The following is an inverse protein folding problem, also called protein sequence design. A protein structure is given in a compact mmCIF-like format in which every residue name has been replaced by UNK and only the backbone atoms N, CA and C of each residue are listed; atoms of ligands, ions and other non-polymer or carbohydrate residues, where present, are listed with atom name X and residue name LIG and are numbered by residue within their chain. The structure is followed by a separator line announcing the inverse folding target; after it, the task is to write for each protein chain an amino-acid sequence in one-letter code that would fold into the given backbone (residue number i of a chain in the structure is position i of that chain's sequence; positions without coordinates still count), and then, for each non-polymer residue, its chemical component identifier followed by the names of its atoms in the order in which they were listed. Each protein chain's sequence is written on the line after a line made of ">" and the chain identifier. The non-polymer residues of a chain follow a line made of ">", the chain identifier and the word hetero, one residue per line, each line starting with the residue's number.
data_IF_115667465431
#
_entry.id   IF_115667465431
#
_cell.length_a   1.000
_cell.length_b   1.000
_cell.length_c   1.000
_cell.angle_alpha   90.00
_cell.angle_beta   90.00
_cell.angle_gamma   90.00
#
_symmetry.space_group_name_H-M   'P 1'
#
loop_
_entity.id
_entity.type
_entity.pdbx_description
1 polymer ?
#
# COMPACT_ATOMS: atom_id res chain seq x y z
N UNK A 1 10.82 20.71 30.63
CA UNK A 1 11.59 20.17 30.70
C UNK A 1 12.30 20.30 29.11
N UNK A 2 11.11 19.72 28.02
CA UNK A 2 11.60 19.74 26.88
C UNK A 2 12.01 20.99 26.07
N UNK A 3 11.40 21.92 26.53
CA UNK A 3 11.97 23.28 25.58
C UNK A 3 13.21 24.12 26.28
N UNK A 4 13.74 23.64 27.03
CA UNK A 4 15.25 23.95 27.93
C UNK A 4 16.49 23.47 27.13
N UNK A 5 16.14 22.26 26.79
CA UNK A 5 16.96 21.16 26.13
C UNK A 5 17.05 21.80 24.99
N UNK A 6 16.02 21.71 24.19
CA UNK A 6 15.70 22.42 22.24
C UNK A 6 16.40 23.55 22.50
N UNK A 7 16.55 24.76 23.94
CA UNK A 7 16.79 25.98 23.66
C UNK A 7 18.60 25.60 23.51
N UNK A 8 19.17 24.83 24.40
CA UNK A 8 20.50 24.46 24.69
C UNK A 8 21.08 24.11 22.98
N UNK A 9 20.61 23.23 22.36
CA UNK A 9 20.89 22.59 21.31
C UNK A 9 20.66 23.95 20.19
N UNK A 10 20.06 24.93 20.31
CA UNK A 10 19.80 25.56 19.45
C UNK A 10 21.10 27.35 19.73
N UNK A 11 22.06 26.74 20.22
CA UNK A 11 22.82 27.63 21.06
C UNK A 11 24.60 27.26 20.15
N UNK A 12 24.57 26.39 19.87
CA UNK A 12 25.65 25.78 19.14
C UNK A 12 26.29 25.96 17.81
N UNK A 13 25.50 26.37 16.87
CA UNK A 13 25.95 27.18 15.49
C UNK A 13 25.07 28.40 15.42
N UNK A 14 25.60 29.70 16.01
CA UNK A 14 25.08 30.74 15.59
C UNK A 14 25.13 31.69 14.39
N UNK A 15 25.35 30.91 13.27
CA UNK A 15 25.04 31.34 11.59
C UNK A 15 23.93 29.92 10.82
N UNK A 16 23.63 29.17 11.53
CA UNK A 16 22.66 28.31 10.87
C UNK A 16 21.78 28.37 12.04
N UNK A 17 20.38 28.99 12.47
CA UNK A 17 19.82 28.56 12.79
C UNK A 17 18.86 27.20 12.15
N UNK A 18 18.31 26.70 13.73
CA UNK A 18 17.90 25.42 13.39
C UNK A 18 16.38 25.18 12.08
N UNK A 19 16.89 25.87 11.01
CA UNK A 19 15.58 25.56 10.30
C UNK A 19 15.12 24.21 10.27
N UNK A 20 15.44 23.24 11.50
CA UNK A 20 14.81 21.81 10.70
C UNK A 20 14.39 21.35 12.33
N UNK A 21 13.69 22.56 13.00
CA UNK A 21 13.15 22.27 14.50
C UNK A 21 11.79 21.27 13.76
N UNK A 22 11.16 21.14 12.98
CA UNK A 22 9.74 20.92 12.35
C UNK A 22 10.01 19.66 11.79
N UNK A 23 11.30 19.18 11.60
CA UNK A 23 11.63 18.04 11.64
C UNK A 23 11.85 16.93 12.76
N UNK A 24 11.99 17.45 13.57
CA UNK A 24 12.17 16.58 14.70
C UNK A 24 10.80 15.65 14.81
N UNK A 25 10.75 14.22 14.96
CA UNK A 25 10.03 13.37 15.66
C UNK A 25 9.04 13.33 16.44
N UNK A 26 8.25 13.57 17.17
CA UNK A 26 7.43 13.40 17.81
C UNK A 26 6.72 14.96 18.15
N UNK A 27 6.43 15.26 17.07
CA UNK A 27 5.76 16.89 17.54
C UNK A 27 4.43 16.67 17.67
N UNK A 28 3.52 17.12 18.30
CA UNK A 28 2.25 17.58 18.32
C UNK A 28 2.00 19.19 18.12
N UNK A 29 0.18 18.91 17.82
CA UNK A 29 -0.54 20.05 17.21
C UNK A 29 0.33 21.84 17.89
N UNK A 30 0.36 21.11 19.33
CA UNK A 30 0.77 22.27 20.78
C UNK A 30 1.78 22.77 20.18
N UNK A 31 2.87 21.54 20.13
CA UNK A 31 4.45 21.79 20.05
C UNK A 31 4.73 22.74 18.59
N UNK A 32 4.08 22.24 17.46
CA UNK A 32 4.51 23.15 16.21
C UNK A 32 3.94 24.44 16.01
N UNK A 33 2.41 24.67 17.24
CA UNK A 33 1.89 26.24 17.07
C UNK A 33 2.93 27.33 18.17
N UNK A 34 3.64 26.47 19.05
CA UNK A 34 4.31 27.09 19.84
C UNK A 34 5.75 27.89 19.01
N UNK A 35 6.85 26.59 18.51
CA UNK A 35 7.49 26.78 16.95
C UNK A 35 7.31 27.95 16.88
N UNK A 36 5.90 28.22 15.75
CA UNK A 36 5.42 29.00 14.87
C UNK A 36 5.27 30.34 15.74
N UNK A 37 5.11 30.61 16.99
CA UNK A 37 4.88 31.68 17.73
C UNK A 37 6.22 32.37 18.32
N UNK A 38 6.83 31.31 18.33
CA UNK A 38 8.44 31.53 18.51
C UNK A 38 9.17 32.04 17.66
N UNK A 39 8.81 32.49 16.26
CA UNK A 39 9.34 32.60 14.84
C UNK A 39 9.80 31.63 13.70
N UNK A 40 10.09 30.60 14.33
CA UNK A 40 10.52 29.40 13.14
C UNK A 40 9.01 29.14 12.73
N UNK A 41 9.35 30.06 11.23
CA UNK A 41 8.16 30.04 10.37
C UNK A 41 8.70 28.80 9.14
N UNK A 42 9.79 28.29 9.26
CA UNK A 42 10.57 27.40 8.05
C UNK A 42 9.57 26.08 7.58
N UNK A 43 8.48 26.03 7.85
CA UNK A 43 7.84 24.98 7.62
C UNK A 43 7.77 23.97 5.95
N UNK A 44 8.14 25.03 5.00
CA UNK A 44 8.81 24.47 3.50
C UNK A 44 10.32 23.95 3.79
N UNK A 45 11.22 24.06 4.48
CA UNK A 45 12.61 24.10 4.48
C UNK A 45 12.90 22.53 4.18
N UNK A 46 13.86 22.57 3.57
CA UNK A 46 14.45 21.08 3.28
C UNK A 46 15.77 20.76 4.14
N UNK A 47 15.46 19.70 4.41
CA UNK A 47 16.54 19.81 5.66
C UNK A 47 16.72 17.79 5.62
N UNK A 48 18.12 17.82 6.15
CA UNK A 48 18.79 15.93 6.27
C UNK A 48 17.90 15.68 6.99
N UNK A 49 17.10 14.48 7.13
CA UNK A 49 16.35 13.59 8.17
C UNK A 49 17.48 12.91 9.04
N UNK A 50 17.12 13.29 10.29
CA UNK A 50 18.16 12.57 11.02
C UNK A 50 18.54 11.19 11.45
N UNK A 51 19.74 10.42 11.22
CA UNK A 51 20.46 9.19 11.24
C UNK A 51 19.97 8.37 9.56
N UNK A 52 19.93 9.53 8.71
CA UNK A 52 19.69 9.51 6.66
C UNK A 52 19.79 10.15 6.28
N UNK A 53 21.00 9.68 4.83
CA UNK A 53 21.22 10.72 3.85
C UNK A 53 20.14 11.05 3.05
N UNK A 54 18.86 10.82 3.75
CA UNK A 54 17.82 11.45 2.97
C UNK A 54 17.43 12.66 3.28
N UNK A 55 16.64 13.79 2.17
CA UNK A 55 16.49 15.35 2.70
C UNK A 55 14.67 15.04 2.30
N UNK A 56 13.92 15.57 3.55
CA UNK A 56 12.54 15.51 3.49
C UNK A 56 11.85 17.31 3.85
N UNK A 57 10.91 17.55 3.44
CA UNK A 57 10.15 18.55 3.90
C UNK A 57 9.03 18.16 5.32
N UNK A 58 9.08 19.42 6.39
CA UNK A 58 8.65 18.85 7.46
C UNK A 58 7.06 18.02 7.27
N UNK A 59 6.75 18.23 6.30
CA UNK A 59 5.36 17.23 6.19
C UNK A 59 5.66 16.20 5.82
N UNK A 60 6.74 16.04 4.84
CA UNK A 60 7.15 14.46 4.57
C UNK A 60 7.50 14.03 6.07
N UNK A 61 8.77 14.77 6.51
CA UNK A 61 9.08 13.81 7.87
C UNK A 61 8.06 13.43 8.94
N UNK A 62 6.91 14.13 8.97
CA UNK A 62 5.84 14.16 10.37
C UNK A 62 5.04 12.73 9.46
N UNK A 63 5.08 13.10 8.13
CA UNK A 63 4.41 11.95 7.58
C UNK A 63 5.04 10.20 8.10
N UNK A 64 6.27 10.51 8.24
CA UNK A 64 6.66 8.93 8.50
C UNK A 64 6.73 8.81 10.05
N UNK A 65 6.30 9.78 11.34
CA UNK A 65 6.63 9.34 12.32
C UNK A 65 5.36 8.99 12.99
N UNK A 66 4.70 8.08 13.20
CA UNK A 66 3.18 7.61 14.23
C UNK A 66 4.15 7.07 15.20
N UNK A 67 5.45 7.65 16.02
CA UNK A 67 5.24 7.24 17.72
C UNK A 67 4.45 8.31 18.51
N UNK A 68 3.46 8.29 17.94
CA UNK A 68 1.96 9.10 18.77
C UNK A 68 0.69 7.95 18.01
N UNK A 69 -0.24 8.74 18.53
CA UNK A 69 -1.59 8.21 17.98
C UNK A 69 -1.63 8.67 16.42
N UNK A 70 -2.75 7.97 15.51
CA UNK A 70 -2.86 8.31 14.21
C UNK A 70 -3.55 10.08 14.11
N UNK A 71 -4.54 10.47 14.94
CA UNK A 71 -5.04 11.42 15.46
C UNK A 71 -4.01 12.46 15.47
N UNK A 72 -3.20 12.56 16.28
CA UNK A 72 -1.80 13.27 16.52
C UNK A 72 -1.16 13.97 15.09
N UNK A 73 -1.00 12.85 14.41
CA UNK A 73 -0.07 12.82 13.60
C UNK A 73 -1.00 13.39 12.37
N UNK A 74 -2.31 13.66 11.83
CA UNK A 74 -3.31 14.09 11.36
C UNK A 74 -3.42 15.81 11.43
N UNK A 75 -3.40 15.91 12.72
CA UNK A 75 -3.07 17.35 13.05
C UNK A 75 -1.94 17.96 12.90
N UNK A 76 -0.66 17.49 13.43
CA UNK A 76 0.33 18.03 12.75
C UNK A 76 0.42 18.25 11.24
N UNK A 77 -0.28 17.42 9.96
CA UNK A 77 -0.15 17.36 8.72
C UNK A 77 -1.10 18.27 8.67
N UNK A 78 -2.35 18.63 9.32
CA UNK A 78 -3.02 19.25 8.99
C UNK A 78 -3.05 20.79 9.15
N UNK A 79 -1.92 21.07 10.40
CA UNK A 79 -1.33 22.01 10.99
C UNK A 79 -0.34 22.84 9.90
N UNK A 80 0.43 21.57 10.09
CA UNK A 80 1.33 21.87 8.53
C UNK A 80 1.03 22.51 7.05
N UNK A 81 -0.29 22.17 6.58
CA UNK A 81 -0.49 22.65 5.57
C UNK A 81 -1.12 23.97 5.77
N UNK A 82 -1.92 23.83 6.88
CA UNK A 82 -2.56 25.19 7.02
C UNK A 82 -1.69 26.53 7.35
N UNK A 83 -0.13 26.17 7.53
CA UNK A 83 0.87 27.26 7.31
C UNK A 83 1.49 27.03 6.05
N UNK A 84 1.07 26.37 5.21
CA UNK A 84 1.65 26.50 3.56
C UNK A 84 2.46 25.49 3.26
N UNK A 85 2.91 23.94 4.12
CA UNK A 85 3.55 22.96 3.78
C UNK A 85 2.86 22.63 2.72
N UNK A 86 3.72 22.16 1.14
CA UNK A 86 2.96 21.69 0.45
C UNK A 86 3.14 20.33 0.30
N UNK A 87 1.77 20.00 0.26
CA UNK A 87 1.76 18.13 0.91
C UNK A 87 1.81 17.23 -0.51
N UNK A 88 1.94 17.95 -1.86
CA UNK A 88 2.37 17.91 -2.96
C UNK A 88 3.79 17.74 -3.39
N UNK A 89 4.70 17.85 -2.84
CA UNK A 89 5.88 18.04 -2.60
C UNK A 89 6.84 16.66 -3.20
N UNK A 90 7.23 16.31 -4.32
CA UNK A 90 7.62 15.16 -4.42
C UNK A 90 8.62 14.75 -4.18
N UNK A 91 9.38 13.79 -3.17
CA UNK A 91 10.81 13.74 -2.50
C UNK A 91 11.79 12.79 -3.72
N UNK A 92 12.61 13.70 -3.97
CA UNK A 92 13.64 13.16 -5.11
C UNK A 92 14.60 11.74 -4.89
N UNK A 93 14.28 11.43 -4.18
CA UNK A 93 15.10 9.83 -3.87
C UNK A 93 13.61 8.93 -3.93
N UNK A 94 12.74 8.86 -3.28
CA UNK A 94 11.64 7.85 -2.93
C UNK A 94 10.46 8.34 -3.85
N UNK A 95 10.38 9.49 -4.63
CA UNK A 95 9.24 9.64 -5.87
C UNK A 95 8.14 9.66 -4.75
N UNK A 96 7.85 9.66 -3.88
CA UNK A 96 6.77 9.88 -3.16
C UNK A 96 5.89 11.30 -2.52
N UNK A 97 4.96 11.31 -2.46
CA UNK A 97 4.51 12.96 -1.86
C UNK A 97 4.31 12.48 0.10
N UNK A 98 4.30 13.56 0.75
CA UNK A 98 3.77 13.35 2.22
C UNK A 98 2.62 12.60 2.22
N UNK A 99 1.46 12.39 1.23
CA UNK A 99 0.01 12.30 1.65
C UNK A 99 0.20 10.40 1.43
N UNK A 100 1.23 10.11 0.18
CA UNK A 100 1.48 8.91 -0.07
C UNK A 100 2.14 8.25 1.09
N UNK A 101 2.67 9.19 1.75
CA UNK A 101 3.87 8.22 2.92
C UNK A 101 2.58 8.03 4.43
N UNK A 102 1.93 9.57 4.63
CA UNK A 102 0.99 9.17 6.00
C UNK A 102 -0.06 7.97 5.18
N UNK A 103 -0.67 8.24 4.40
CA UNK A 103 -1.88 6.98 3.88
C UNK A 103 -1.15 5.81 4.31
N UNK A 104 -0.33 5.18 3.88
CA UNK A 104 0.19 4.14 3.61
C UNK A 104 0.34 3.65 5.56
N UNK A 105 0.76 5.08 5.90
CA UNK A 105 1.41 4.18 7.25
C UNK A 105 0.48 3.97 8.02
N UNK A 106 -0.76 5.05 7.73
CA UNK A 106 -2.38 5.10 8.55
C UNK A 106 -2.68 3.81 8.00
N UNK A 107 -2.55 3.27 7.05
CA UNK A 107 -3.13 2.00 6.69
C UNK A 107 -2.36 0.34 7.35
N UNK A 108 -1.02 0.57 7.24
CA UNK A 108 -0.15 -0.24 8.63
C UNK A 108 -0.51 -0.09 9.85
N UNK A 109 -0.43 0.68 9.86
CA UNK A 109 -1.22 0.89 11.89
C UNK A 109 -2.31 0.65 11.83
N UNK A 110 -3.40 0.68 11.18
CA UNK A 110 -4.97 -0.17 11.50
C UNK A 110 -4.61 -1.44 11.70
N UNK A 111 -3.79 -1.94 10.37
CA UNK A 111 -3.24 -3.96 10.82
C UNK A 111 -2.77 -4.12 11.24
N UNK A 112 -1.73 -3.33 12.03
CA UNK A 112 -0.68 -4.35 12.71
C UNK A 112 -1.48 -4.29 13.80
N UNK A 113 -1.45 -5.50 14.44
CA UNK A 113 -2.37 -6.18 15.90
C UNK A 113 -1.30 -5.62 16.89
N UNK A 114 -2.70 -4.77 17.48
CA UNK A 114 -2.15 -3.89 18.55
C UNK A 114 -2.23 -4.45 20.32
N UNK A 115 -1.71 -4.03 21.15
CA UNK A 115 -1.46 -4.76 21.87
C UNK A 115 -3.04 -4.46 22.87
N UNK A 116 -3.56 -3.24 22.43
CA UNK A 116 -5.19 -2.67 22.91
C UNK A 116 -6.00 -3.28 21.41
N UNK A 117 -7.24 -3.83 21.74
CA UNK A 117 -8.13 -3.85 21.26
C UNK A 117 -9.07 -2.58 20.35
N UNK A 118 -8.64 -1.13 21.22
CA UNK A 118 -9.30 -0.44 20.47
C UNK A 118 -8.60 0.11 19.31
N UNK A 119 -9.54 0.33 18.11
CA UNK A 119 -8.73 0.73 16.49
C UNK A 119 -8.73 2.04 16.71
N UNK A 120 -7.49 2.83 16.44
CA UNK A 120 -7.16 3.96 16.45
C UNK A 120 -8.17 5.11 15.70
N UNK A 121 -9.42 5.64 16.36
CA UNK A 121 -9.99 6.31 15.01
C UNK A 121 -9.39 7.15 14.27
N UNK A 122 -8.54 7.94 14.47
CA UNK A 122 -7.65 8.92 14.00
C UNK A 122 -8.11 8.70 11.75
N UNK A 123 -7.94 7.05 11.86
CA UNK A 123 -8.24 7.27 10.57
C UNK A 123 -9.93 7.68 10.06
N UNK A 124 -10.25 7.78 10.85
CA UNK A 124 -11.91 9.23 10.24
C UNK A 124 -11.77 10.71 10.55
N UNK A 125 -10.75 10.83 10.76
CA UNK A 125 -10.18 12.88 10.87
C UNK A 125 -10.95 13.12 9.42
N UNK A 126 -10.89 14.37 9.95
CA UNK A 126 -11.27 15.35 8.58
C UNK A 126 -10.04 15.27 7.49
N UNK A 127 -8.71 15.20 8.13
CA UNK A 127 -7.57 15.50 7.33
C UNK A 127 -7.64 13.52 6.95
N UNK A 128 -7.58 12.57 7.63
CA UNK A 128 -7.06 11.37 7.34
C UNK A 128 -8.14 10.99 5.59
N UNK A 129 -9.43 11.47 6.06
CA UNK A 129 -10.07 11.37 4.78
C UNK A 129 -9.85 12.27 3.46
N UNK A 130 -9.50 13.84 3.56
CA UNK A 130 -8.54 14.18 2.72
C UNK A 130 -7.59 13.66 1.85
N UNK A 131 -6.56 12.81 2.95
CA UNK A 131 -5.17 12.42 2.73
C UNK A 131 -5.51 11.52 1.72
N UNK A 132 -6.65 10.51 1.98
CA UNK A 132 -6.84 9.47 1.24
C UNK A 132 -7.51 9.59 -0.06
N UNK A 133 -8.13 10.91 -0.38
CA UNK A 133 -9.16 11.29 -1.29
C UNK A 133 -8.19 12.63 -2.19
N UNK A 134 -7.29 12.74 -1.75
CA UNK A 134 -6.61 13.68 -2.78
C UNK A 134 -6.10 13.03 -4.11
N UNK A 135 -5.92 14.04 -5.14
CA UNK A 135 -5.53 13.59 -6.68
C UNK A 135 -3.67 13.79 -6.65
N UNK A 136 -3.32 14.17 -5.16
CA UNK A 136 -2.01 13.92 -5.68
C UNK A 136 -0.98 13.00 -6.06
N UNK A 137 -0.67 12.96 -7.27
CA UNK A 137 -0.04 11.82 -7.65
C UNK A 137 1.68 11.77 -7.14
N UNK A 138 2.07 10.55 -7.31
CA UNK A 138 3.68 10.33 -6.71
C UNK A 138 4.09 10.63 -8.58
N UNK A 139 5.60 9.98 -8.66
CA UNK A 139 6.71 10.10 -9.81
C UNK A 139 6.37 8.35 -9.93
N UNK A 140 5.71 7.73 -10.16
CA UNK A 140 5.38 5.92 -10.21
C UNK A 140 5.19 6.31 -11.65
N UNK A 141 5.60 5.19 -12.40
CA UNK A 141 5.37 4.71 -13.82
C UNK A 141 5.10 3.08 -13.82
N UNK A 142 4.48 2.80 -12.94
CA UNK A 142 3.94 1.30 -12.57
C UNK A 142 2.56 1.36 -12.85
N UNK A 143 2.35 -0.05 -14.03
CA UNK A 143 1.28 0.09 -14.75
C UNK A 143 -0.44 -0.16 -13.69
N UNK A 144 0.09 -0.02 -12.01
CA UNK A 144 -0.65 -0.12 -11.10
C UNK A 144 -1.57 1.52 -10.87
N UNK A 145 -0.95 2.47 -11.62
CA UNK A 145 -1.61 3.03 -11.85
C UNK A 145 -1.96 4.04 -13.44
N UNK A 146 -2.83 5.11 -13.33
CA UNK A 146 -2.26 6.06 -14.47
C UNK A 146 -1.95 7.27 -14.03
N UNK A 147 -0.32 7.51 -14.62
CA UNK A 147 0.06 8.86 -14.28
C UNK A 147 0.31 8.68 -12.79
N UNK A 148 0.83 7.84 -12.44
CA UNK A 148 1.82 8.28 -10.96
C UNK A 148 0.25 7.58 -9.79
N UNK A 149 0.77 6.59 -8.49
CA UNK A 149 -0.13 6.30 -7.27
C UNK A 149 -0.64 7.39 -7.12
N UNK A 150 -1.54 7.62 -6.38
CA UNK A 150 -2.42 8.12 -5.60
C UNK A 150 -2.03 6.85 -3.86
N UNK A 151 -2.61 8.10 -3.10
CA UNK A 151 -2.61 8.25 -2.01
C UNK A 151 -3.39 6.84 -1.43
N UNK A 152 -4.65 7.38 -1.44
CA UNK A 152 -6.01 5.72 -1.70
C UNK A 152 -5.14 4.31 -2.34
N UNK A 153 -4.67 4.56 -3.04
CA UNK A 153 -3.65 2.87 -3.50
C UNK A 153 -2.49 2.39 -2.84
N UNK A 154 -1.71 3.62 -1.84
CA UNK A 154 -0.88 2.78 -1.16
C UNK A 154 -2.05 2.32 0.34
N UNK A 155 -3.14 2.32 0.52
CA UNK A 155 -4.05 2.27 1.05
C UNK A 155 -4.50 0.41 0.86
N UNK A 156 -4.92 0.64 -0.02
CA UNK A 156 -5.58 -0.74 -0.64
C UNK A 156 -4.45 -1.55 -0.66
N UNK A 157 -2.96 -1.00 -1.72
CA UNK A 157 -2.01 -1.88 -1.24
C UNK A 157 -1.20 -2.77 0.00
N UNK A 158 -1.29 -1.44 1.05
CA UNK A 158 -1.06 -1.92 2.03
C UNK A 158 -2.23 -3.08 2.74
N UNK A 159 -3.28 -2.80 2.29
CA UNK A 159 -4.37 -3.98 2.41
C UNK A 159 -3.98 -5.13 1.98
N UNK A 160 -3.78 -5.07 0.74
CA UNK A 160 -3.48 -6.31 0.50
C UNK A 160 -2.00 -7.33 0.84
N UNK A 161 -1.41 -6.29 1.09
CA UNK A 161 0.30 -7.01 1.72
C UNK A 161 -0.10 -7.48 2.92
N UNK A 162 -0.97 -6.89 3.81
CA UNK A 162 -0.93 -7.61 5.32
C UNK A 162 -1.79 -8.17 5.50
N UNK A 163 -2.64 -8.55 4.61
CA UNK A 163 -3.74 -9.56 4.37
C UNK A 163 -2.80 -11.12 4.52
N UNK A 164 -1.50 -11.46 3.16
CA UNK A 164 -0.48 -12.14 2.99
C UNK A 164 -1.57 -13.73 2.93
N UNK A 165 -1.92 -14.03 3.68
CA UNK A 165 -3.31 -14.76 3.00
C UNK A 165 -4.05 -13.97 2.15
N UNK A 166 -4.13 -13.68 0.85
CA UNK A 166 -4.82 -13.05 -0.23
C UNK A 166 -6.47 -12.50 0.53
N UNK A 167 -6.05 -10.99 0.06
CA UNK A 167 -7.47 -11.10 0.31
C UNK A 167 -8.52 -11.30 -0.46
N UNK A 168 -8.21 -12.14 -1.36
CA UNK A 168 -9.23 -12.92 -2.53
C UNK A 168 -9.58 -14.42 -1.61
N UNK A 169 -8.90 -14.76 -0.40
CA UNK A 169 -9.37 -15.63 0.57
C UNK A 169 -11.00 -14.77 1.33
N UNK A 170 -10.40 -13.56 1.96
CA UNK A 170 -11.86 -12.96 2.52
C UNK A 170 -12.80 -12.72 1.06
N UNK A 171 -13.09 -13.19 -0.14
CA UNK A 171 -13.75 -12.84 -0.93
C UNK A 171 -14.44 -13.81 -1.76
N UNK A 172 -13.62 -14.86 -1.97
CA UNK A 172 -13.66 -16.24 -2.61
C UNK A 172 -14.71 -17.18 -1.82
N UNK A 173 -14.25 -16.74 -0.21
CA UNK A 173 -14.96 -17.55 0.84
C UNK A 173 -16.14 -16.35 1.00
N UNK A 174 -16.72 -15.35 1.21
CA UNK A 174 -17.64 -14.66 1.29
C UNK A 174 -17.92 -14.47 3.08
N UNK A 175 -16.81 -13.39 3.43
CA UNK A 175 -17.37 -12.91 4.53
C UNK A 175 -17.72 -13.93 6.47
N UNK A 176 -17.14 -15.53 5.73
CA UNK A 176 -17.40 -16.21 6.70
C UNK A 176 -16.14 -17.25 6.72
N UNK A 177 -14.86 -16.81 7.38
CA UNK A 177 -14.12 -18.29 7.30
C UNK A 177 -13.63 -18.65 8.99
N UNK A 178 -14.07 -20.30 8.91
CA UNK A 178 -13.67 -20.72 9.48
C UNK A 178 -12.67 -22.13 8.83
N UNK A 179 -11.51 -21.80 8.84
CA UNK A 179 -10.66 -23.16 8.39
C UNK A 179 -9.24 -23.61 9.25
N UNK A 180 -9.24 -24.60 9.66
CA UNK A 180 -8.46 -25.28 10.89
C UNK A 180 -7.33 -26.00 9.96
N UNK A 181 -5.99 -25.42 9.37
CA UNK A 181 -4.66 -26.02 8.79
C UNK A 181 -3.86 -26.00 8.13
N UNK A 182 -3.93 -24.36 8.46
CA UNK A 182 -1.96 -23.61 8.58
C UNK A 182 -1.24 -23.49 9.67
N UNK A 183 0.00 -23.85 10.05
CA UNK A 183 0.76 -23.62 10.81
C UNK A 183 0.45 -22.25 11.73
N UNK A 184 -0.14 -22.46 12.71
CA UNK A 184 -0.25 -21.08 13.79
C UNK A 184 0.49 -20.53 13.96
N UNK A 185 1.01 -19.33 13.42
CA UNK A 185 1.08 -17.81 13.87
C UNK A 185 -0.02 -17.90 14.75
N UNK A 186 -0.31 -17.88 16.36
CA UNK A 186 -1.13 -17.90 17.10
C UNK A 186 -1.40 -16.41 16.82
N UNK A 187 -1.81 -15.13 16.24
CA UNK A 187 -2.27 -14.11 15.84
C UNK A 187 -3.42 -14.29 15.76
N UNK A 188 -4.66 -13.98 16.80
CA UNK A 188 -5.93 -13.74 16.07
C UNK A 188 -6.56 -12.95 14.66
N UNK A 189 -6.60 -14.28 13.93
CA UNK A 189 -6.42 -14.00 11.88
C UNK A 189 -7.71 -13.24 12.16
N UNK A 190 -8.90 -13.34 13.07
CA UNK A 190 -10.38 -13.20 12.67
C UNK A 190 -10.05 -11.03 13.33
N UNK A 191 -8.91 -11.13 13.67
CA UNK A 191 -8.87 -9.43 14.12
C UNK A 191 -8.09 -8.85 13.42
N UNK A 192 -7.15 -9.31 12.01
CA UNK A 192 -7.09 -8.72 10.92
C UNK A 192 -7.95 -8.89 10.12
N UNK A 193 -8.31 -10.31 9.66
CA UNK A 193 -9.41 -9.59 8.85
C UNK A 193 -10.07 -9.09 8.57
N UNK A 194 -10.92 -8.33 9.76
CA UNK A 194 -11.82 -8.22 9.96
C UNK A 194 -11.59 -6.71 9.96
N UNK A 195 -10.15 -5.69 10.13
CA UNK A 195 -9.74 -4.59 10.06
C UNK A 195 -9.70 -4.34 8.74
N UNK A 196 -9.09 -5.53 7.88
CA UNK A 196 -9.00 -4.95 6.25
C UNK A 196 -9.92 -4.99 5.71
N UNK A 197 -11.38 -5.79 6.14
CA UNK A 197 -12.61 -5.33 5.66
C UNK A 197 -13.07 -4.12 6.09
N UNK A 198 -12.40 -3.70 7.54
CA UNK A 198 -13.72 -2.54 7.72
C UNK A 198 -12.91 -1.21 6.79
N UNK A 199 -11.51 -1.69 6.84
CA UNK A 199 -10.72 -0.27 5.72
C UNK A 199 -11.47 -0.13 4.91
N UNK A 200 -11.32 -1.57 3.67
CA UNK A 200 -11.76 -2.06 2.55
C UNK A 200 -12.98 -1.51 2.31
N UNK A 201 -13.79 -1.45 3.25
CA UNK A 201 -15.27 -1.58 3.03
C UNK A 201 -15.56 0.45 3.16
N UNK A 202 -14.63 1.02 4.37
CA UNK A 202 -15.07 2.25 4.32
C UNK A 202 -14.15 3.13 2.68
N UNK A 203 -13.16 2.45 2.28
CA UNK A 203 -12.60 3.20 1.17
C UNK A 203 -13.81 2.99 0.24
N UNK A 204 -14.23 1.93 -0.35
CA UNK A 204 -15.58 1.57 -0.97
C UNK A 204 -16.87 2.78 -0.61
N UNK A 205 -17.24 3.16 0.28
CA UNK A 205 -18.15 3.79 0.95
C UNK A 205 -17.82 5.06 0.77
N UNK A 206 -16.53 5.41 0.40
CA UNK A 206 -15.95 7.10 0.42
C UNK A 206 -16.42 7.49 -1.24
N UNK A 207 -15.91 6.17 -2.23
CA UNK A 207 -16.30 6.02 -3.84
C UNK A 207 -17.57 6.81 -3.92
N UNK A 208 -18.90 5.79 -2.99
CA UNK A 208 -20.15 6.28 -3.27
C UNK A 208 -20.33 8.05 -2.87
N UNK A 209 -19.64 8.16 -1.66
CA UNK A 209 -20.44 9.55 -1.70
C UNK A 209 -19.27 10.58 -1.94
N UNK A 210 -18.34 10.07 -3.14
CA UNK A 210 -17.73 11.13 -3.88
C UNK A 210 -18.22 10.69 -5.12
N UNK A 211 -18.61 9.99 -6.08
CA UNK A 211 -18.80 9.96 -6.75
C UNK A 211 -19.22 10.94 -8.12
N UNK A 212 -19.70 12.00 -8.07
CA UNK A 212 -20.09 13.47 -8.34
C UNK A 212 -18.73 14.23 -8.94
N UNK A 213 -18.26 14.11 -7.35
CA UNK A 213 -16.65 14.99 -7.12
C UNK A 213 -15.60 14.52 -7.30
N UNK A 214 -15.48 12.71 -7.42
CA UNK A 214 -14.05 12.36 -7.70
C UNK A 214 -13.95 11.22 -8.40
N UNK A 215 -14.81 11.64 -9.61
CA UNK A 215 -15.26 10.51 -10.91
C UNK A 215 -13.90 9.98 -10.96
N UNK A 216 -12.62 10.13 -11.08
CA UNK A 216 -11.25 9.10 -10.91
C UNK A 216 -11.14 8.02 -9.91
N UNK A 217 -12.05 8.27 -8.97
CA UNK A 217 -11.55 7.74 -7.19
C UNK A 217 -11.92 6.20 -7.77
N UNK A 218 -13.13 5.78 -8.31
CA UNK A 218 -13.50 4.12 -8.53
C UNK A 218 -12.22 3.98 -9.51
N UNK A 219 -11.83 4.23 -10.44
CA UNK A 219 -10.84 4.03 -11.64
C UNK A 219 -10.03 3.83 -10.89
N UNK A 220 -9.18 4.59 -10.18
CA UNK A 220 -8.22 4.41 -9.57
C UNK A 220 -8.27 3.15 -8.67
N UNK A 221 -9.06 2.97 -7.50
CA UNK A 221 -9.40 1.45 -6.81
C UNK A 221 -9.47 0.02 -7.95
N UNK A 222 -9.91 0.10 -9.38
CA UNK A 222 -10.10 -0.66 -10.05
C UNK A 222 -8.84 -1.11 -10.61
N UNK A 223 -7.95 -0.50 -11.03
CA UNK A 223 -6.69 -0.32 -11.56
C UNK A 223 -5.63 -1.12 -10.64
N UNK A 224 -5.33 -0.50 -9.41
CA UNK A 224 -4.84 -0.95 -8.49
C UNK A 224 -5.36 -3.10 -8.21
N UNK A 225 -6.40 -2.57 -8.08
CA UNK A 225 -7.33 -3.99 -7.52
C UNK A 225 -6.94 -5.18 -8.54
N UNK A 226 -7.55 -4.67 -10.14
CA UNK A 226 -7.08 -5.61 -11.51
C UNK A 226 -5.82 -5.89 -11.34
N UNK A 227 -4.68 -4.81 -11.00
CA UNK A 227 -3.27 -4.84 -11.25
C UNK A 227 -2.94 -6.53 -10.58
N UNK A 228 -3.33 -5.92 -9.22
CA UNK A 228 -2.87 -7.41 -8.00
C UNK A 228 -3.74 -8.47 -8.27
N UNK A 229 -4.86 -8.93 -8.76
CA UNK A 229 -5.31 -10.15 -9.30
C UNK A 229 -4.76 -10.56 -10.62
N UNK A 230 -4.30 -9.83 -11.09
CA UNK A 230 -3.30 -10.05 -12.63
C UNK A 230 -2.13 -10.74 -12.02
N UNK A 231 -1.69 -10.31 -10.60
CA UNK A 231 -0.52 -10.95 -9.73
C UNK A 231 0.77 -10.25 -11.09
N UNK A 232 0.82 -9.08 -10.89
CA UNK A 232 1.77 -7.97 -11.70
C UNK A 232 2.47 -7.36 -10.37
N UNK A 233 3.60 -6.78 -11.36
CA UNK A 233 4.72 -6.85 -10.37
C UNK A 233 5.28 -5.51 -9.79
N UNK A 234 4.77 -5.09 -8.21
CA UNK A 234 5.08 -3.39 -8.55
C UNK A 234 6.14 -2.98 -8.59
N UNK A 235 6.46 -2.11 -9.36
CA UNK A 235 7.87 -1.27 -9.02
C UNK A 235 7.40 0.40 -9.00
N UNK A 236 6.57 0.20 -7.81
CA UNK A 236 5.97 1.38 -7.68
C UNK A 236 6.72 2.28 -5.97
N UNK A 237 5.77 3.16 -5.45
CA UNK A 237 6.31 3.25 -3.87
C UNK A 237 5.65 2.40 -3.22
N UNK A 238 5.21 0.94 -3.52
CA UNK A 238 4.78 -0.08 -2.79
C UNK A 238 6.63 -0.45 -1.91
N UNK A 239 7.28 0.20 -1.80
CA UNK A 239 8.81 -0.50 -1.60
C UNK A 239 9.16 0.87 -0.08
N UNK A 240 8.35 1.75 0.11
CA UNK A 240 8.88 3.13 0.57
C UNK A 240 9.00 2.49 1.75
N UNK A 241 8.15 1.88 2.48
CA UNK A 241 8.02 1.35 4.41
C UNK A 241 9.79 0.92 4.54
N UNK A 242 9.88 -0.25 3.54
CA UNK A 242 11.36 -0.39 3.78
C UNK A 242 12.10 -0.12 3.07
N UNK A 243 12.33 0.74 1.84
CA UNK A 243 13.53 1.61 1.63
C UNK A 243 14.04 2.63 2.91
N UNK A 244 13.03 2.83 3.96
CA UNK A 244 13.24 3.76 4.95
C UNK A 244 13.72 2.98 6.58
N UNK A 245 13.75 1.52 6.29
CA UNK A 245 14.06 1.00 7.26
C UNK A 245 13.53 1.31 8.56
N UNK A 246 11.99 1.85 8.36
CA UNK A 246 11.45 2.06 9.59
C UNK A 246 10.74 1.08 10.39
N UNK A 247 9.79 0.14 9.27
CA UNK A 247 9.20 -0.73 9.74
C UNK A 247 9.35 -2.01 9.94
N UNK A 248 9.03 -2.65 11.06
CA UNK A 248 9.57 -4.08 11.13
C UNK A 248 9.49 -5.44 9.92
N UNK A 249 10.92 -6.20 10.11
CA UNK A 249 11.64 -6.90 9.19
C UNK A 249 10.71 -8.18 8.95
N UNK A 250 9.19 -8.30 9.01
CA UNK A 250 8.71 -9.24 8.63
C UNK A 250 8.22 -9.27 7.07
N UNK A 251 8.67 -8.64 6.15
CA UNK A 251 8.59 -9.05 4.45
C UNK A 251 10.15 -9.38 4.24
N UNK A 252 10.12 -9.91 2.91
CA UNK A 252 11.17 -10.26 1.81
C UNK A 252 11.93 -9.15 1.91
N UNK A 253 13.58 -8.81 1.92
CA UNK A 253 14.24 -8.00 1.27
C UNK A 253 14.25 -7.39 0.03
N UNK A 254 13.25 -7.13 -0.20
CA UNK A 254 12.78 -6.79 -1.84
C UNK A 254 12.79 -5.08 -1.84
N UNK A 255 13.72 -4.48 -1.78
CA UNK A 255 13.80 -3.11 -2.53
C UNK A 255 13.17 -2.59 -3.84
N UNK A 256 12.92 -1.57 -4.04
CA UNK A 256 11.79 -0.87 -5.25
C UNK A 256 13.29 -1.55 -6.39
N UNK A 257 12.51 -1.68 -7.78
CA UNK A 257 13.45 -2.48 -8.91
C UNK A 257 14.09 -0.79 -8.99
N UNK A 258 15.29 -1.16 -9.69
CA UNK A 258 15.69 -0.11 -10.49
C UNK A 258 14.91 0.37 -11.88
N UNK A 259 15.10 1.47 -12.42
CA UNK A 259 14.10 1.87 -13.48
C UNK A 259 14.54 0.86 -14.25
N UNK A 260 15.86 0.98 -15.23
CA UNK A 260 16.23 -0.91 -15.82
C UNK A 260 15.48 -2.05 -15.20
N UNK A 261 15.57 -2.36 -14.17
CA UNK A 261 14.87 -3.84 -13.70
C UNK A 261 13.03 -3.58 -13.99
N UNK A 262 12.72 -2.60 -13.61
CA UNK A 262 11.57 -1.98 -13.88
C UNK A 262 11.23 -2.09 -15.46
N UNK A 263 11.55 -1.38 -16.37
CA UNK A 263 11.65 -2.03 -18.05
C UNK A 263 11.43 -3.17 -18.06
N UNK A 264 12.49 -4.14 -17.60
CA UNK A 264 12.55 -5.34 -17.93
C UNK A 264 11.21 -6.02 -17.67
N UNK A 265 10.54 -6.15 -15.85
CA UNK A 265 9.68 -6.60 -16.05
C UNK A 265 8.32 -6.40 -16.82
N UNK A 266 8.14 -4.98 -17.09
CA UNK A 266 7.12 -4.14 -17.91
C UNK A 266 7.41 -5.21 -19.25
N UNK A 267 8.00 -5.84 -19.80
CA UNK A 267 8.64 -6.28 -21.04
C UNK A 267 8.20 -7.85 -20.65
N UNK A 268 8.65 -8.50 -19.89
CA UNK A 268 8.28 -9.09 -19.41
C UNK A 268 6.67 -9.89 -19.10
N UNK A 269 6.26 -8.70 -18.02
CA UNK A 269 4.63 -9.26 -18.03
C UNK A 269 3.97 -7.99 -19.17
N UNK A 270 4.45 -7.69 -19.99
CA UNK A 270 3.35 -7.22 -21.51
C UNK A 270 2.17 -7.80 -21.66
N UNK A 271 2.02 -9.17 -21.57
CA UNK A 271 1.25 -9.57 -22.23
C UNK A 271 -0.20 -8.98 -21.03
N UNK A 272 -0.02 -9.37 -19.57
CA UNK A 272 -0.63 -9.20 -18.37
C UNK A 272 -1.06 -7.82 -18.46
N UNK A 273 0.06 -6.67 -19.21
CA UNK A 273 -0.64 -5.26 -18.62
C UNK A 273 -1.23 -4.85 -20.09
N UNK A 274 -1.15 -5.82 -21.01
CA UNK A 274 -2.84 -5.62 -22.27
C UNK A 274 -3.61 -6.03 -21.46
N UNK A 275 -3.95 -6.96 -20.62
CA UNK A 275 -4.99 -7.35 -20.13
C UNK A 275 -5.64 -6.27 -19.67
N UNK A 276 -4.88 -5.87 -18.38
CA UNK A 276 -4.99 -5.11 -17.49
C UNK A 276 -5.60 -3.61 -18.20
N UNK A 277 -4.69 -3.05 -19.45
CA UNK A 277 -5.51 -2.18 -20.30
C UNK A 277 -6.59 -2.43 -20.80
N UNK A 278 -7.32 -3.38 -21.21
CA UNK A 278 -7.92 -3.81 -22.21
C UNK A 278 -9.51 -3.95 -21.11
N UNK A 279 -9.02 -4.51 -20.10
CA UNK A 279 -9.92 -4.35 -18.71
C UNK A 279 -10.66 -2.95 -18.29
N UNK A 280 -9.53 -2.31 -17.87
CA UNK A 280 -10.16 -1.31 -16.85
C UNK A 280 -10.85 0.22 -18.06
N UNK A 281 -11.06 0.37 -18.95
CA UNK A 281 -11.96 0.80 -20.12
C UNK A 281 -13.64 -0.17 -20.08
N UNK A 282 -13.40 -1.25 -19.80
CA UNK A 282 -14.57 -1.93 -19.70
C UNK A 282 -15.31 -1.66 -17.96
N UNK A 283 -14.51 -2.15 -16.92
CA UNK A 283 -14.66 -1.87 -15.73
C UNK A 283 -15.67 -0.61 -15.89
N UNK A 284 -14.72 0.76 -15.75
CA UNK A 284 -15.30 1.82 -15.64
C UNK A 284 -16.49 2.35 -16.74
N UNK A 285 -16.80 1.84 -17.55
CA UNK A 285 -17.82 1.98 -18.25
C UNK A 285 -19.25 1.30 -17.62
N UNK A 286 -18.85 0.22 -16.89
CA UNK A 286 -19.91 -0.99 -16.56
C UNK A 286 -20.43 -0.22 -14.68
N UNK A 287 -18.98 0.26 -14.57
CA UNK A 287 -19.13 0.97 -13.47
C UNK A 287 -20.28 2.33 -13.26
N UNK A 288 -20.00 2.90 -14.37
CA UNK A 288 -20.33 4.23 -14.68
C UNK A 288 -22.21 3.96 -14.97
N UNK A 289 -22.44 2.97 -15.42
CA UNK A 289 -24.01 2.25 -15.98
C UNK A 289 -24.59 1.66 -14.57
N UNK A 290 -23.49 1.46 -13.29
CA UNK A 290 -23.79 0.33 -12.45
C UNK A 290 -24.89 0.74 -11.76
N UNK A 291 -26.10 0.78 -11.23
CA UNK A 291 -27.05 1.06 -9.94
C UNK A 291 -27.22 0.29 -8.79
N UNK A 292 -26.15 1.03 -7.90
CA UNK A 292 -25.48 0.09 -6.41
C UNK A 292 -24.56 1.14 -6.14
N UNK A 293 -23.94 0.02 -5.05
CA UNK A 293 -22.74 -0.11 -4.18
C UNK A 293 -21.81 -0.19 -5.21
N UNK A 294 -20.44 0.34 -4.77
CA UNK A 294 -19.58 0.14 -5.41
C UNK A 294 -18.54 -1.28 -4.73
N UNK A 295 -19.03 -1.45 -3.63
CA UNK A 295 -18.76 -3.07 -2.79
C UNK A 295 -19.60 -3.98 -3.97
N UNK A 296 -20.97 -3.72 -3.72
CA UNK A 296 -22.01 -4.39 -4.62
C UNK A 296 -21.10 -4.43 -6.29
N UNK A 297 -20.64 -3.71 -7.03
CA UNK A 297 -20.01 -3.41 -8.32
C UNK A 297 -18.60 -4.41 -8.23
N UNK A 298 -17.99 -4.40 -6.98
CA UNK A 298 -16.68 -5.32 -7.07
C UNK A 298 -17.19 -6.90 -6.82
N UNK A 299 -18.35 -7.14 -5.92
CA UNK A 299 -18.49 -8.81 -6.14
C UNK A 299 -19.31 -9.26 -6.92
N UNK A 300 -20.40 -8.46 -7.69
CA UNK A 300 -21.25 -8.61 -8.43
C UNK A 300 -20.35 -8.75 -9.90
N UNK A 301 -19.69 -8.08 -10.39
CA UNK A 301 -19.41 -7.27 -11.65
C UNK A 301 -17.80 -7.83 -11.68
N UNK A 302 -17.16 -6.77 -10.69
CA UNK A 302 -15.44 -7.18 -11.07
C UNK A 302 -14.78 -8.72 -10.64
N UNK A 303 -15.29 -9.14 -9.74
CA UNK A 303 -14.77 -10.46 -9.43
C UNK A 303 -15.65 -11.44 -10.41
N UNK A 304 -16.71 -11.89 -10.81
CA UNK A 304 -16.91 -12.15 -11.54
C UNK A 304 -16.05 -12.39 -13.12
N UNK A 305 -15.88 -11.29 -13.40
CA UNK A 305 -15.38 -10.77 -14.66
C UNK A 305 -13.69 -11.07 -14.91
N UNK A 306 -13.24 -11.26 -13.02
CA UNK A 306 -12.04 -11.25 -13.12
C UNK A 306 -11.71 -13.43 -12.85
N UNK A 307 -12.32 -13.65 -12.33
CA UNK A 307 -12.49 -15.16 -12.79
C UNK A 307 -12.39 -15.86 -14.23
N UNK A 308 -13.49 -15.28 -14.64
CA UNK A 308 -13.27 -15.61 -16.02
C UNK A 308 -11.86 -15.80 -17.13
N UNK A 309 -11.22 -14.24 -16.44
CA UNK A 309 -9.56 -13.73 -17.18
C UNK A 309 -8.95 -15.07 -16.74
N UNK A 310 -8.99 -15.07 -15.22
CA UNK A 310 -8.08 -15.93 -14.71
C UNK A 310 -7.77 -17.51 -15.24
N UNK A 311 -9.58 -18.01 -15.63
CA UNK A 311 -9.60 -19.00 -16.36
C UNK A 311 -9.07 -18.95 -17.51
N UNK A 312 -9.24 -18.22 -18.41
CA UNK A 312 -8.38 -17.61 -19.48
C UNK A 312 -6.89 -17.69 -19.71
N UNK A 313 -6.69 -17.40 -18.71
CA UNK A 313 -5.00 -16.52 -18.50
C UNK A 313 -3.81 -18.09 -18.19
N UNK A 314 -4.85 -18.76 -17.80
CA UNK A 314 -4.00 -20.01 -16.96
C UNK A 314 -4.35 -21.11 -17.76
N UNK A 315 -5.22 -20.76 -18.73
CA UNK A 315 -5.44 -22.07 -19.90
C UNK A 315 -5.92 -23.40 -19.26
N UNK A 316 -5.80 -24.82 -19.28
CA UNK A 316 -5.94 -25.58 -19.25
C UNK A 316 -4.95 -26.21 -18.81
N UNK A 317 -4.77 -26.63 -17.31
CA UNK A 317 -3.32 -26.85 -16.50
C UNK A 317 -3.25 -28.06 -17.31
N UNK A 318 -3.84 -28.78 -17.59
CA UNK A 318 -2.88 -30.24 -18.32
C UNK A 318 -2.24 -29.90 -19.95
N UNK A 319 -2.34 -28.82 -20.21
CA UNK A 319 -2.23 -28.42 -21.77
C UNK A 319 -0.64 -27.86 -21.42
N UNK A 320 -0.72 -27.09 -19.80
CA UNK A 320 0.74 -26.55 -19.40
C UNK A 320 1.64 -27.28 -18.67
N UNK A 321 0.69 -28.41 -18.49
CA UNK A 321 1.46 -29.53 -17.97
C UNK A 321 2.51 -30.95 -18.71
N UNK A 322 1.54 -30.71 -20.02
CA UNK A 322 1.98 -31.28 -21.75
C UNK A 322 3.48 -30.57 -22.20
N UNK A 323 2.89 -28.99 -22.27
CA UNK A 323 3.98 -28.59 -22.85
C UNK A 323 5.33 -28.54 -21.78
N UNK A 324 5.08 -28.52 -20.63
CA UNK A 324 6.54 -28.74 -19.46
C UNK A 324 7.11 -29.63 -19.65
N UNK A 325 6.30 -31.06 -19.70
CA UNK A 325 6.92 -32.37 -20.09
C UNK A 325 7.63 -32.75 -21.50
N UNK A 326 6.49 -31.88 -22.81
CA UNK A 326 7.41 -31.66 -23.96
C UNK A 326 8.77 -31.08 -24.05
N UNK A 327 9.13 -30.11 -23.45
CA UNK A 327 10.46 -29.25 -22.93
C UNK A 327 11.19 -30.34 -21.70
N UNK A 328 10.85 -31.52 -21.79
CA UNK A 328 11.79 -32.50 -20.94
C UNK A 328 12.00 -32.05 -19.45
N UNK A 329 11.06 -31.16 -18.98
CA UNK A 329 11.29 -30.90 -17.39
C UNK A 329 10.13 -32.18 -16.69
N UNK A 330 10.61 -32.86 -15.60
CA UNK A 330 10.11 -33.58 -15.10
C UNK A 330 9.72 -33.14 -13.48
N UNK A 331 8.55 -32.34 -13.54
CA UNK A 331 8.17 -32.19 -11.84
C UNK A 331 7.98 -33.46 -11.54
N UNK A 332 8.65 -33.37 -10.06
CA UNK A 332 8.61 -34.35 -9.25
C UNK A 332 7.96 -33.92 -8.56
N UNK A 333 6.51 -35.10 -8.51
CA UNK A 333 5.45 -35.15 -7.66
C UNK A 333 5.85 -34.82 -6.17
N UNK A 334 5.31 -33.71 -5.34
CA UNK A 334 5.39 -33.17 -4.27
C UNK A 334 4.51 -34.51 -3.32
N UNK A 335 5.67 -34.87 -2.38
CA UNK A 335 5.20 -35.88 -1.71
C UNK A 335 5.00 -34.97 -0.50
N UNK A 336 3.63 -34.82 -0.50
CA UNK A 336 3.48 -33.63 0.86
C UNK A 336 3.73 -35.10 2.01
N UNK A 337 4.58 -34.56 2.68
CA UNK A 337 4.71 -35.60 3.99
C UNK A 337 3.91 -35.62 4.85
N UNK A 338 2.21 -34.86 4.59
CA UNK A 338 1.40 -35.28 5.86
C UNK A 338 -0.17 -35.95 5.13
N UNK A 339 0.39 -37.11 4.46
CA UNK A 339 -0.78 -37.83 3.90
C UNK A 339 -0.66 -39.05 4.33
N UNK A 340 -0.78 -39.06 5.56
CA UNK A 340 -1.13 -40.38 6.35
C UNK A 340 -2.49 -41.42 5.22
N UNK A 341 -2.15 -41.95 4.38
CA UNK A 341 -2.95 -43.03 3.53
C UNK A 341 -4.78 -42.54 3.50
N UNK A 342 -4.89 -41.71 2.64
CA UNK A 342 -5.57 -41.86 1.13
C UNK A 342 -5.98 -41.49 0.08
N UNK A 343 -5.18 -42.03 -0.56
CA UNK A 343 -4.95 -41.75 -1.78
C UNK A 343 -5.74 -40.88 -3.14
N UNK A 344 -6.62 -39.61 -2.72
CA UNK A 344 -7.28 -38.90 -3.33
C UNK A 344 -6.74 -37.78 -3.66
N UNK A 345 -5.81 -37.03 -4.29
CA UNK A 345 -5.70 -35.54 -5.08
C UNK A 345 -4.84 -36.04 -6.30
N UNK A 346 -5.65 -35.62 -7.47
CA UNK A 346 -5.00 -35.50 -8.38
C UNK A 346 -5.01 -33.91 -9.05
N UNK A 347 -5.13 -33.17 -7.84
CA UNK A 347 -5.86 -31.42 -8.18
C UNK A 347 -5.62 -30.20 -7.66
N UNK A 348 -4.25 -30.83 -6.54
CA UNK A 348 -3.04 -29.44 -6.86
C UNK A 348 -2.61 -29.19 -7.18
N UNK A 349 -3.30 -27.89 -7.79
CA UNK A 349 -2.63 -27.18 -9.25
C UNK A 349 -1.50 -25.79 -8.25
N UNK A 350 -0.54 -25.86 -8.56
CA UNK A 350 0.42 -24.81 -8.09
C UNK A 350 0.56 -23.30 -9.00
N UNK A 351 -0.09 -23.04 -8.37
CA UNK A 351 -0.54 -21.34 -8.51
C UNK A 351 1.04 -20.94 -8.95
N UNK A 352 0.99 -20.52 -10.36
CA UNK A 352 2.32 -19.80 -10.65
C UNK A 352 2.64 -18.77 -10.15
N UNK A 353 3.36 -18.88 -8.96
CA UNK A 353 4.16 -17.28 -9.11
C UNK A 353 4.42 -16.67 -9.86
N UNK A 354 4.33 -15.52 -9.97
CA UNK A 354 5.58 -14.75 -11.29
C UNK A 354 6.29 -15.67 -11.20
N UNK A 355 7.12 -15.19 -12.39
CA UNK A 355 8.20 -16.00 -12.49
C UNK A 355 9.61 -15.87 -11.81
N UNK A 356 9.92 -17.16 -11.22
CA UNK A 356 11.10 -17.08 -10.34
C UNK A 356 12.16 -16.49 -10.66
N UNK A 357 12.49 -15.22 -10.24
CA UNK A 357 13.63 -14.24 -10.40
C UNK A 357 14.86 -15.03 -10.16
N UNK A 358 15.68 -14.95 -11.22
CA UNK A 358 17.21 -15.92 -11.21
C UNK A 358 17.71 -15.30 -10.19
N UNK A 359 18.58 -16.54 -9.55
CA UNK A 359 19.12 -15.99 -8.20
C UNK A 359 20.52 -14.92 -8.63
N UNK A 360 20.47 -14.05 -7.78
CA UNK A 360 21.56 -12.90 -8.21
C UNK A 360 22.41 -13.67 -8.23
N UNK A 361 23.65 -13.20 -9.00
CA UNK A 361 25.22 -13.23 -9.70
C UNK A 361 25.35 -12.69 -9.02
N UNK A 362 26.12 -12.84 -7.38
CA UNK A 362 26.93 -12.78 -6.72
C UNK A 362 28.52 -11.93 -7.56
#
# INVERSE_FOLDING_TARGET
>A
MLTENMKHQATIDNNQVPNNLYHFVGLNSVAVEYLWEAGFNAVNSIAQIFHSHHTGTPAWVQALNFGGSSQEVSDVLEWLESKGAPMDWIHPTFGTTPLHVFVRRLADIILRPRISDEMDSGYRSSFSLKAMLSDYRDSCVCPCSDGGCAPITCAIQETIDSTSVSLWVLFDFGLNVWYSGLPRIDLNSEGLGNRAAGLVSHLFSQVDACENNLPWLGGTILRVMTFERLHLTHTCCRFIGKELGSWPDYLPSHTRPCREEAEEIHESEGKYIDVLENLLPQFEQQWKQYHGKFADFIKNVWEVRMGEEDTNLTGDPREERAKIRELGVVLDPYESEDSDGESVYEDAVAIPFGPERPPEMQ
#
